data_IF_704692639459
#
_entry.id   IF_704692639459
#
_cell.length_a   1.000
_cell.length_b   1.000
_cell.length_c   1.000
_cell.angle_alpha   90.00
_cell.angle_beta   90.00
_cell.angle_gamma   90.00
#
_symmetry.space_group_name_H-M   'P 1'
#
loop_
_entity.id
_entity.type
_entity.pdbx_description
1 polymer ?
#
# COMPACT_ATOMS: atom_id res chain seq x y z
N UNK A 1 -12.56 -19.81 -8.31
CA UNK A 1 -12.28 -19.00 -9.37
C UNK A 1 -10.67 -18.41 -9.39
N UNK A 2 -9.49 -18.46 -9.74
CA UNK A 2 -8.48 -17.68 -9.83
C UNK A 2 -8.92 -16.37 -10.51
N UNK A 3 -8.97 -15.11 -9.96
CA UNK A 3 -9.09 -14.24 -10.70
C UNK A 3 -8.12 -13.55 -11.34
N UNK A 4 -7.88 -13.38 -12.40
CA UNK A 4 -6.94 -12.71 -13.45
C UNK A 4 -6.36 -11.53 -13.12
N UNK A 5 -4.73 -11.82 -12.48
CA UNK A 5 -4.22 -10.52 -11.52
C UNK A 5 -4.63 -9.18 -12.13
N UNK A 6 -3.83 -8.88 -13.33
CA UNK A 6 -4.53 -7.58 -14.27
C UNK A 6 -5.95 -7.38 -14.17
N UNK A 7 -6.76 -8.10 -14.49
CA UNK A 7 -8.61 -7.29 -14.05
C UNK A 7 -8.52 -6.76 -13.04
N UNK A 8 -8.11 -7.37 -11.92
CA UNK A 8 -8.26 -6.88 -10.40
C UNK A 8 -7.21 -5.58 -10.59
N UNK A 9 -6.15 -5.90 -10.61
CA UNK A 9 -5.48 -4.19 -11.10
C UNK A 9 -5.88 -3.38 -12.00
N UNK A 10 -6.40 -3.34 -12.96
CA UNK A 10 -7.46 -2.63 -13.90
C UNK A 10 -9.09 -2.06 -12.68
N UNK A 11 -8.86 -2.62 -12.10
CA UNK A 11 -10.30 -2.61 -11.43
C UNK A 11 -9.96 -1.31 -10.01
N UNK A 12 -8.91 -1.90 -9.55
CA UNK A 12 -8.10 -0.54 -8.80
C UNK A 12 -7.94 0.28 -9.39
N UNK A 13 -7.26 0.76 -10.26
CA UNK A 13 -7.16 2.17 -11.18
C UNK A 13 -8.00 2.63 -11.62
N UNK A 14 -9.21 1.76 -11.90
CA UNK A 14 -10.47 2.70 -12.49
C UNK A 14 -10.95 3.28 -11.34
N UNK A 15 -10.73 2.69 -9.89
CA UNK A 15 -11.57 3.38 -8.87
C UNK A 15 -10.36 4.24 -8.05
N UNK A 16 -9.48 4.29 -8.18
CA UNK A 16 -8.34 5.11 -7.98
C UNK A 16 -8.59 6.50 -8.66
N UNK A 17 -9.03 6.27 -10.09
CA UNK A 17 -9.01 7.56 -11.32
C UNK A 17 -10.42 7.91 -10.84
N UNK A 18 -11.27 7.11 -10.50
CA UNK A 18 -12.73 7.82 -10.56
C UNK A 18 -13.19 8.65 -9.31
N UNK A 19 -12.06 8.23 -7.70
CA UNK A 19 -12.38 8.98 -6.20
C UNK A 19 -11.32 9.03 -6.00
N UNK A 20 -10.56 9.34 -6.76
CA UNK A 20 -9.07 10.03 -6.72
C UNK A 20 -8.61 10.87 -7.67
N UNK A 21 -7.64 11.62 -7.79
CA UNK A 21 -6.60 12.24 -8.97
C UNK A 21 -5.34 12.19 -8.66
N UNK A 22 -4.99 11.49 -10.01
CA UNK A 22 -3.12 11.53 -10.14
C UNK A 22 -2.34 12.57 -9.56
N UNK A 23 -1.54 12.24 -8.55
CA UNK A 23 -1.02 13.26 -7.44
C UNK A 23 0.36 13.05 -8.07
N UNK A 24 1.19 14.40 -7.33
CA UNK A 24 2.99 14.45 -7.51
C UNK A 24 3.66 13.24 -7.38
N UNK A 25 3.07 13.10 -6.05
CA UNK A 25 3.67 11.51 -5.22
C UNK A 25 2.99 10.31 -5.18
N UNK A 26 1.91 10.38 -5.63
CA UNK A 26 0.97 9.14 -6.02
C UNK A 26 0.11 8.73 -6.96
N UNK A 27 0.08 7.80 -7.65
CA UNK A 27 -0.53 7.87 -9.05
C UNK A 27 -0.09 6.19 -8.93
N UNK A 28 -1.39 5.89 -10.83
CA UNK A 28 -0.63 4.57 -10.83
C UNK A 28 0.68 4.48 -11.50
N UNK A 29 1.18 3.08 -11.02
CA UNK A 29 2.73 2.39 -11.92
C UNK A 29 2.96 2.89 -12.68
N UNK A 30 1.79 2.77 -13.93
CA UNK A 30 2.15 2.96 -15.38
C UNK A 30 2.55 4.70 -15.53
N UNK A 31 1.67 5.35 -14.65
CA UNK A 31 2.12 6.86 -14.50
C UNK A 31 3.51 7.22 -14.88
N UNK A 32 4.42 6.90 -13.56
CA UNK A 32 5.67 7.05 -13.35
C UNK A 32 6.61 6.60 -14.81
N UNK A 33 7.61 7.63 -14.57
CA UNK A 33 8.73 7.60 -15.34
C UNK A 33 9.65 5.85 -15.65
N UNK A 34 10.03 5.66 -16.77
CA UNK A 34 10.43 4.27 -16.68
C UNK A 34 11.79 4.31 -15.65
N UNK A 35 12.08 5.08 -14.80
CA UNK A 35 13.73 5.25 -14.53
C UNK A 35 13.17 5.05 -12.61
N UNK A 36 11.92 5.46 -12.18
CA UNK A 36 11.39 5.34 -11.06
C UNK A 36 10.61 3.92 -11.19
N UNK A 37 9.82 3.40 -12.47
CA UNK A 37 9.58 2.07 -12.10
C UNK A 37 10.22 0.85 -12.20
N UNK A 38 11.54 1.02 -12.73
CA UNK A 38 12.44 0.64 -12.64
C UNK A 38 13.15 0.61 -11.34
N UNK A 39 13.26 1.46 -10.50
CA UNK A 39 13.54 1.54 -8.96
C UNK A 39 12.96 0.67 -8.19
N UNK A 40 11.75 0.67 -8.09
CA UNK A 40 10.41 0.08 -7.43
C UNK A 40 10.83 -0.86 -8.18
N UNK A 41 10.35 -1.68 -9.33
CA UNK A 41 10.52 -3.15 -8.80
C UNK A 41 12.47 -3.68 -8.74
N UNK A 42 13.16 -2.69 -8.69
CA UNK A 42 14.21 -3.13 -8.25
C UNK A 42 14.30 -3.60 -6.46
N UNK A 43 14.11 -2.17 -5.54
CA UNK A 43 13.81 -2.12 -4.26
C UNK A 43 12.58 -3.08 -4.00
N UNK A 44 11.74 -3.24 -4.70
CA UNK A 44 10.49 -3.84 -4.12
C UNK A 44 10.61 -5.30 -4.22
N UNK A 45 12.09 -6.05 -5.36
CA UNK A 45 11.28 -7.87 -5.50
C UNK A 45 10.25 -8.09 -5.34
N UNK A 46 9.93 -7.50 -6.91
CA UNK A 46 8.36 -8.13 -7.12
C UNK A 46 8.59 -9.08 -8.17
N UNK A 47 7.76 -10.11 -8.17
CA UNK A 47 8.13 -11.21 -8.78
C UNK A 47 7.57 -10.87 -10.19
N UNK A 48 7.69 -11.72 -11.24
CA UNK A 48 7.09 -11.73 -12.27
C UNK A 48 5.59 -11.50 -12.80
N UNK A 49 4.80 -12.74 -11.84
CA UNK A 49 3.65 -12.86 -12.09
C UNK A 49 2.98 -11.73 -11.52
N UNK A 50 3.41 -10.69 -10.40
CA UNK A 50 3.10 -9.64 -9.97
C UNK A 50 2.77 -8.59 -10.87
N UNK A 51 1.22 -7.95 -10.79
CA UNK A 51 0.92 -6.70 -11.51
C UNK A 51 0.65 -5.63 -10.51
N UNK A 52 2.15 -4.73 -10.69
CA UNK A 52 1.58 -3.59 -9.76
C UNK A 52 0.90 -2.71 -10.32
N UNK A 53 0.19 -1.76 -9.24
CA UNK A 53 -1.10 -1.01 -9.79
C UNK A 53 -1.21 0.54 -9.25
N UNK A 54 -0.65 0.68 -8.07
CA UNK A 54 -0.64 2.30 -7.97
C UNK A 54 0.94 2.42 -6.74
N UNK A 55 1.35 3.20 -7.19
CA UNK A 55 3.18 3.78 -6.19
C UNK A 55 2.72 4.74 -5.63
N UNK A 56 3.17 4.90 -4.44
CA UNK A 56 3.60 6.24 -3.79
C UNK A 56 4.87 6.71 -3.89
N UNK A 57 5.45 7.73 -4.21
CA UNK A 57 7.20 7.62 -4.47
C UNK A 57 7.46 9.15 -3.86
N UNK A 58 8.41 8.91 -3.03
CA UNK A 58 8.99 10.20 -2.73
C UNK A 58 10.42 10.29 -2.51
N UNK A 59 10.87 9.40 -2.18
CA UNK A 59 12.59 8.60 -2.70
C UNK A 59 12.47 6.99 -2.35
N UNK A 60 14.24 6.82 -2.32
CA UNK A 60 14.26 5.19 -2.43
C UNK A 60 14.01 4.92 -0.75
N UNK A 61 13.77 5.69 0.41
CA UNK A 61 13.48 5.60 1.33
C UNK A 61 12.40 5.36 2.04
N UNK A 62 11.58 6.03 1.05
CA UNK A 62 10.23 6.39 1.57
C UNK A 62 9.29 6.51 0.16
N UNK A 63 8.51 4.73 0.23
CA UNK A 63 7.74 4.79 -0.96
C UNK A 63 6.50 3.65 -0.48
N UNK A 64 5.78 3.60 -1.23
CA UNK A 64 4.70 2.55 -0.90
C UNK A 64 4.07 1.68 -2.65
N UNK A 65 3.96 0.93 -2.38
CA UNK A 65 3.31 0.16 -3.73
C UNK A 65 2.70 -0.97 -3.32
N UNK A 66 1.19 -0.89 -4.34
CA UNK A 66 0.45 -1.82 -3.96
C UNK A 66 0.70 -2.64 -5.07
N UNK A 67 0.71 -4.05 -5.45
CA UNK A 67 0.79 -4.94 -6.49
C UNK A 67 -0.38 -5.74 -6.17
N UNK A 68 -0.81 -6.56 -7.62
CA UNK A 68 -1.79 -7.77 -7.40
C UNK A 68 -1.89 -8.70 -5.91
N UNK A 69 -0.10 -8.68 -5.38
CA UNK A 69 -0.49 -9.69 -4.44
C UNK A 69 -0.76 -9.31 -2.61
N UNK A 70 0.38 -8.26 -2.60
CA UNK A 70 0.89 -7.42 -1.75
C UNK A 70 1.09 -6.05 -1.58
N UNK A 71 0.71 -4.97 -0.15
CA UNK A 71 1.02 -3.98 -0.26
C UNK A 71 2.78 -3.78 0.33
N UNK A 72 3.68 -3.55 -0.53
CA UNK A 72 5.00 -3.03 -0.13
C UNK A 72 5.31 -1.40 0.28
N UNK A 73 6.26 -1.34 1.35
CA UNK A 73 6.68 -0.04 1.66
C UNK A 73 7.80 0.07 2.47
N UNK A 74 8.42 1.13 2.04
CA UNK A 74 9.43 1.84 3.20
C UNK A 74 9.45 2.83 3.64
N UNK A 75 9.50 3.31 4.84
CA UNK A 75 9.57 4.41 5.60
C UNK A 75 10.78 4.70 6.18
N UNK A 76 12.16 5.09 6.02
CA UNK A 76 13.22 5.05 6.42
C UNK A 76 13.52 4.13 7.34
N UNK A 77 13.60 2.95 7.04
CA UNK A 77 13.74 1.76 7.21
C UNK A 77 13.83 0.37 6.55
N UNK A 78 13.59 -0.77 7.10
CA UNK A 78 13.73 -2.17 5.97
C UNK A 78 12.13 -2.06 5.36
N UNK A 79 11.99 -2.59 3.99
CA UNK A 79 11.22 -2.58 3.20
C UNK A 79 10.25 -3.62 4.42
N UNK A 80 8.82 -3.32 4.23
CA UNK A 80 7.52 -3.83 4.65
C UNK A 80 7.06 -4.41 3.44
N UNK A 81 6.83 -6.01 3.83
CA UNK A 81 5.56 -6.34 2.95
C UNK A 81 4.54 -7.26 3.67
N UNK A 82 3.31 -7.04 3.42
CA UNK A 82 2.17 -7.39 3.48
C UNK A 82 1.26 -8.15 2.49
N UNK A 83 1.13 -9.51 2.56
CA UNK A 83 0.48 -10.10 1.88
C UNK A 83 -1.86 -9.57 1.55
N UNK A 84 -2.02 -9.45 0.69
CA UNK A 84 -3.43 -8.42 0.82
C UNK A 84 -4.47 -9.22 1.50
N UNK A 85 -4.39 -10.54 1.44
CA UNK A 85 -5.37 -11.85 2.16
C UNK A 85 -4.77 -10.93 3.63
N UNK A 86 -4.32 -10.82 4.22
CA UNK A 86 -3.72 -10.23 5.43
C UNK A 86 -4.05 -9.10 6.04
N UNK A 87 -4.05 -8.01 4.77
CA UNK A 87 -5.37 -6.98 5.31
C UNK A 87 -6.40 -7.07 5.97
N UNK A 88 -6.88 -6.75 6.92
CA UNK A 88 -7.56 -6.89 7.92
C UNK A 88 -8.75 -5.66 7.59
N UNK A 89 -8.05 -4.53 7.30
CA UNK A 89 -8.71 -2.94 7.10
C UNK A 89 -7.64 -1.87 6.90
N UNK A 90 -8.16 -1.03 6.23
CA UNK A 90 -7.59 0.39 5.68
C UNK A 90 -8.26 1.44 6.93
N UNK A 91 -7.84 1.98 7.45
CA UNK A 91 -8.69 3.03 8.63
C UNK A 91 -7.85 4.78 8.70
N UNK A 92 -8.44 5.60 8.70
CA UNK A 92 -7.29 6.86 8.82
C UNK A 92 -7.41 7.36 10.45
N UNK A 93 -6.16 7.94 10.67
CA UNK A 93 -6.21 8.15 12.19
C UNK A 93 -6.83 9.84 12.45
N UNK A 94 -7.90 9.29 13.22
CA UNK A 94 -9.45 10.30 13.51
C UNK A 94 -8.94 10.68 14.91
N UNK A 95 -7.96 10.27 15.58
CA UNK A 95 -7.71 10.21 17.21
C UNK A 95 -7.48 11.77 17.48
N UNK A 96 -7.38 12.06 18.93
CA UNK A 96 -7.49 13.28 19.77
C UNK A 96 -7.19 14.58 18.99
N UNK A 97 -5.74 14.42 18.44
CA UNK A 97 -4.91 16.07 17.75
C UNK A 97 -6.15 16.25 16.49
N UNK A 98 -7.01 15.40 15.69
CA UNK A 98 -7.85 16.29 15.11
C UNK A 98 -8.76 16.85 15.98
N UNK A 99 -8.94 16.71 17.15
CA UNK A 99 -10.20 17.49 18.06
C UNK A 99 -9.40 18.74 18.66
N UNK A 100 -7.89 18.58 18.56
CA UNK A 100 -7.73 20.00 19.07
C UNK A 100 -7.03 21.44 18.57
N UNK A 101 -6.89 20.73 16.47
CA UNK A 101 -7.06 21.63 15.54
C UNK A 101 -7.75 20.70 14.60
N UNK A 102 -8.61 21.39 13.99
CA UNK A 102 -9.94 20.81 12.48
C UNK A 102 -8.43 21.04 11.52
N UNK A 103 -8.17 19.73 11.69
CA UNK A 103 -7.12 19.54 10.04
C UNK A 103 -7.88 19.08 9.34
N UNK A 104 -8.30 20.31 8.02
CA UNK A 104 -9.08 19.65 6.91
C UNK A 104 -9.00 18.39 6.62
N UNK A 105 -10.56 17.83 5.93
CA UNK A 105 -10.00 16.67 5.41
C UNK A 105 -8.82 16.55 4.14
N UNK A 106 -8.21 17.48 3.85
CA UNK A 106 -7.37 17.78 2.61
C UNK A 106 -6.00 17.85 3.43
N UNK A 107 -5.70 17.49 4.71
CA UNK A 107 -4.83 17.20 5.20
C UNK A 107 -4.24 15.65 5.84
N UNK A 108 -5.08 15.10 5.70
CA UNK A 108 -4.78 13.96 5.92
C UNK A 108 -4.06 13.26 4.68
N UNK A 109 -2.68 12.63 5.70
CA UNK A 109 -1.70 11.28 5.25
C UNK A 109 -1.30 10.48 5.53
N UNK A 110 -1.87 10.45 7.29
CA UNK A 110 -1.39 9.25 7.44
C UNK A 110 -2.80 8.09 7.22
N UNK A 111 -2.30 6.49 6.25
CA UNK A 111 -3.14 5.87 6.14
C UNK A 111 -2.72 4.36 7.21
N UNK A 112 -3.52 4.07 8.55
CA UNK A 112 -3.38 3.09 8.72
C UNK A 112 -3.89 1.50 8.69
N UNK A 113 -3.05 0.98 8.06
CA UNK A 113 -3.55 -0.78 7.81
C UNK A 113 -3.21 -1.53 8.92
N UNK A 114 -4.30 -2.34 8.97
CA UNK A 114 -4.63 -3.37 10.14
C UNK A 114 -4.62 -4.60 9.75
N UNK A 115 -3.20 -5.83 10.15
CA UNK A 115 -3.46 -6.63 9.55
C UNK A 115 -4.40 -7.89 10.62
N UNK A 116 -4.51 -9.16 9.57
CA UNK A 116 -5.46 -10.08 10.83
C UNK A 116 -4.87 -10.86 11.96
N UNK A 117 -3.24 -10.33 11.84
CA UNK A 117 -2.48 -11.03 12.99
C UNK A 117 -3.04 -9.89 14.27
N UNK A 118 -3.21 -8.69 14.28
CA UNK A 118 -4.05 -7.80 14.67
C UNK A 118 -2.29 -6.56 14.66
N UNK A 119 -1.33 -6.68 14.00
CA UNK A 119 -0.34 -5.31 13.69
C UNK A 119 -1.06 -4.79 12.98
N UNK A 120 -0.47 -3.47 12.93
CA UNK A 120 -0.69 -1.98 12.51
C UNK A 120 0.23 -1.50 11.82
N UNK A 121 0.65 -0.87 10.59
CA UNK A 121 1.40 -0.48 10.00
C UNK A 121 0.67 1.24 9.52
N UNK A 122 1.34 2.54 9.43
CA UNK A 122 0.79 3.85 9.71
C UNK A 122 1.62 3.70 7.96
N UNK A 123 1.20 4.32 7.03
CA UNK A 123 1.52 4.41 6.00
C UNK A 123 1.36 6.45 5.24
N UNK A 124 2.36 7.05 5.00
CA UNK A 124 2.76 8.75 4.89
C UNK A 124 2.20 9.01 3.35
N UNK A 125 1.15 9.31 2.90
CA UNK A 125 0.24 8.88 1.44
C UNK A 125 0.25 10.89 0.82
N UNK A 126 -0.07 10.79 -0.10
CA UNK A 126 -0.14 12.73 -0.46
C UNK A 126 -1.08 12.78 -0.38
N UNK A 127 -1.26 13.85 0.49
CA UNK A 127 -2.48 14.50 0.96
C UNK A 127 -3.40 14.82 -0.19
N UNK A 128 -5.13 14.80 0.07
CA UNK A 128 -5.72 15.23 -0.85
C UNK A 128 -6.96 14.20 -1.80
N UNK A 129 -6.67 14.27 -2.79
CA UNK A 129 -7.57 13.46 -4.16
C UNK A 129 -6.63 12.52 -3.97
N UNK A 130 -5.39 12.24 -4.09
CA UNK A 130 -4.48 10.71 -4.41
C UNK A 130 -4.99 9.93 -3.02
N UNK A 131 -4.40 10.45 -1.97
CA UNK A 131 -4.91 10.16 -0.69
C UNK A 131 -6.33 9.74 -0.09
N UNK A 132 -7.33 9.86 -1.08
CA UNK A 132 -8.65 9.42 -0.86
C UNK A 132 -8.66 8.54 -1.85
N UNK A 133 -8.00 8.51 -3.34
CA UNK A 133 -8.36 7.70 -3.79
C UNK A 133 -7.26 6.10 -3.46
N UNK A 134 -6.24 6.11 -2.65
CA UNK A 134 -5.19 4.77 -2.42
C UNK A 134 -6.39 4.28 -0.84
N UNK A 135 -6.67 5.49 -0.65
CA UNK A 135 -7.38 4.64 0.67
C UNK A 135 -8.74 4.12 0.63
N UNK A 136 -9.46 4.32 -0.67
CA UNK A 136 -11.00 3.63 -1.50
C UNK A 136 -10.25 2.28 -2.00
N UNK A 137 -9.35 2.20 -2.63
CA UNK A 137 -8.21 1.22 -2.84
C UNK A 137 -7.86 0.02 -1.54
N UNK A 138 -7.63 0.17 -0.65
CA UNK A 138 -7.03 -0.23 -0.23
C UNK A 138 -8.22 -0.83 0.82
N UNK A 139 -9.40 -0.22 0.86
CA UNK A 139 -11.26 -0.50 1.59
C UNK A 139 -11.37 -1.99 0.95
N UNK A 140 -11.21 -1.52 -0.31
CA UNK A 140 -11.50 -2.27 -1.85
C UNK A 140 -10.98 -3.98 -1.18
N UNK A 141 -9.74 -3.68 -1.28
CA UNK A 141 -8.33 -4.50 -0.78
C UNK A 141 -8.85 -5.47 0.44
N UNK A 142 -9.19 -4.92 1.51
CA UNK A 142 -10.07 -5.54 2.41
C UNK A 142 -10.67 -5.98 2.63
N UNK A 143 -12.03 -5.76 1.47
CA UNK A 143 -13.28 -6.58 1.45
C UNK A 143 -13.16 -7.24 0.65
N UNK A 144 -11.85 -8.10 -0.54
CA UNK A 144 -12.24 -8.82 -1.32
C UNK A 144 -11.22 -9.78 -0.40
N UNK A 145 -10.47 -9.75 0.64
CA UNK A 145 -9.49 -10.55 1.58
C UNK A 145 -10.68 -10.97 2.30
N UNK A 146 -11.97 -10.71 3.07
CA UNK A 146 -12.92 -11.40 4.05
C UNK A 146 -13.60 -12.34 3.51
N UNK A 147 -13.51 -12.38 2.31
CA UNK A 147 -14.24 -13.41 1.72
C UNK A 147 -13.72 -14.92 1.01
N UNK A 148 -12.00 -15.42 1.57
CA UNK A 148 -11.32 -16.54 0.99
C UNK A 148 -11.55 -17.16 2.48
N UNK A 149 -11.46 -18.25 1.95
CA UNK A 149 -10.88 -19.45 3.27
C UNK A 149 -9.61 -19.01 4.11
N UNK A 150 -9.75 -18.54 4.87
CA UNK A 150 -8.30 -18.11 6.05
C UNK A 150 -7.53 -19.45 5.91
N UNK A 151 -6.34 -19.26 5.37
CA UNK A 151 -5.49 -20.84 5.16
C UNK A 151 -4.11 -20.11 5.93
N UNK A 152 -3.77 -20.79 6.82
CA UNK A 152 -2.42 -20.43 7.64
C UNK A 152 -1.27 -19.58 7.95
N UNK A 153 -0.65 -19.51 9.03
CA UNK A 153 0.38 -18.94 9.79
C UNK A 153 1.30 -18.64 8.81
N UNK A 154 1.65 -17.56 8.17
CA UNK A 154 2.84 -16.63 7.91
C UNK A 154 3.76 -16.92 9.22
N UNK A 155 5.35 -17.77 9.27
CA UNK A 155 6.38 -17.28 10.38
C UNK A 155 7.22 -15.85 9.79
N UNK A 156 7.41 -15.26 10.78
CA UNK A 156 8.21 -14.39 10.83
C UNK A 156 9.59 -14.57 10.07
N UNK A 157 10.07 -13.76 8.78
CA UNK A 157 11.26 -13.84 8.77
C UNK A 157 12.42 -13.06 9.67
N UNK A 158 12.95 -13.25 10.50
CA UNK A 158 14.26 -12.90 11.02
C UNK A 158 15.27 -12.94 10.95
N UNK A 159 15.57 -11.44 9.41
CA UNK A 159 16.95 -11.92 9.46
C UNK A 159 17.80 -11.68 10.82
N UNK A 160 18.76 -12.57 11.10
CA UNK A 160 19.83 -12.25 11.65
C UNK A 160 20.98 -11.78 11.25
N UNK A 161 20.67 -10.40 11.41
CA UNK A 161 22.55 -10.04 11.76
C UNK A 161 23.33 -11.06 12.10
N UNK A 162 24.40 -11.14 11.42
CA UNK A 162 26.08 -11.35 11.94
C UNK A 162 26.50 -10.51 11.56
N UNK A 163 26.76 -9.74 12.62
CA UNK A 163 28.26 -9.29 12.56
C UNK A 163 29.35 -10.01 12.24
N UNK A 164 30.21 -9.74 11.77
CA UNK A 164 32.07 -10.51 11.37
C UNK A 164 32.73 -9.25 12.60
N UNK A 165 33.61 -10.17 12.79
CA UNK A 165 34.53 -8.92 13.83
C UNK A 165 35.34 -9.46 12.84
#
# INVERSE_FOLDING_TARGET
>A
MVVDPAFRVSRWIRDFSARGATGVRTKPFDDWSAEIQERLRQVAEVGDDEVMAIASFTSQKEWVLLTSARLLFAQNGPVHSIDLHDIRDATVDLGPSMLRRPRSKRELRELIIETRSGDTYELDLEPGKPFFGFWNVMKLVAASSSNGPSAHLHVPQHMSNRCQA
#
